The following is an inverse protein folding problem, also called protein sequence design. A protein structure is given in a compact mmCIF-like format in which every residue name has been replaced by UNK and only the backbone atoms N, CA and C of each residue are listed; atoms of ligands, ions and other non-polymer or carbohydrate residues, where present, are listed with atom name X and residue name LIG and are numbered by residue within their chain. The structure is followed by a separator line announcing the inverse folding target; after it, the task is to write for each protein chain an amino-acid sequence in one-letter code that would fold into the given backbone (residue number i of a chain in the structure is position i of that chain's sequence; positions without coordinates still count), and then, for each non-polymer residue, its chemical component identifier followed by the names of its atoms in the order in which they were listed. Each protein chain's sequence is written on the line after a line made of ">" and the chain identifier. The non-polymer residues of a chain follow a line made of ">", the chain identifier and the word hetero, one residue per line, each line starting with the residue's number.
data_IF_339356942446
#
_entry.id   IF_339356942446
#
_cell.length_a   1.000
_cell.length_b   1.000
_cell.length_c   1.000
_cell.angle_alpha   90.00
_cell.angle_beta   90.00
_cell.angle_gamma   90.00
#
_symmetry.space_group_name_H-M   'P 1'
#
loop_
_entity.id
_entity.type
_entity.pdbx_description
1 polymer ?
#
# COMPACT_ATOMS: atom_id res chain seq x y z
N UNK A 1 1.77 -25.03 -50.49
CA UNK A 1 3.55 -25.04 -50.42
C UNK A 1 4.51 -23.84 -49.82
N UNK A 2 4.84 -24.16 -48.57
CA UNK A 2 5.55 -25.42 -47.94
C UNK A 2 5.31 -25.78 -46.90
N UNK A 3 4.95 -26.73 -45.94
CA UNK A 3 6.13 -27.89 -45.68
C UNK A 3 7.12 -27.81 -44.39
N UNK A 4 7.32 -28.91 -43.95
CA UNK A 4 7.73 -29.23 -42.75
C UNK A 4 7.55 -29.02 -41.45
N UNK A 5 7.51 -30.13 -40.19
CA UNK A 5 8.06 -31.58 -40.15
C UNK A 5 8.37 -32.21 -39.07
N UNK A 6 8.47 -32.77 -38.35
CA UNK A 6 9.27 -33.88 -37.10
C UNK A 6 8.75 -33.31 -35.93
N UNK A 7 7.86 -34.07 -35.21
CA UNK A 7 7.74 -35.38 -34.81
C UNK A 7 9.10 -36.14 -34.22
N UNK A 8 8.77 -35.83 -32.23
CA UNK A 8 9.41 -37.19 -31.90
C UNK A 8 8.73 -37.63 -30.84
N UNK A 9 8.40 -39.37 -31.62
CA UNK A 9 8.52 -40.06 -30.33
C UNK A 9 9.28 -40.44 -29.82
N UNK A 10 8.50 -41.83 -28.57
CA UNK A 10 9.61 -42.56 -28.17
C UNK A 10 8.97 -43.22 -26.46
N UNK A 11 8.09 -43.77 -26.14
CA UNK A 11 7.98 -45.26 -25.98
C UNK A 11 8.59 -45.78 -24.67
N UNK A 12 7.40 -46.22 -24.15
CA UNK A 12 7.27 -46.85 -22.94
C UNK A 12 8.56 -48.08 -22.63
N UNK A 13 8.89 -48.16 -21.54
CA UNK A 13 9.35 -49.60 -21.04
C UNK A 13 9.76 -49.00 -19.18
N UNK A 14 9.94 -50.09 -17.85
CA UNK A 14 8.68 -51.21 -17.80
C UNK A 14 8.82 -51.58 -16.75
N UNK A 15 8.09 -52.42 -16.01
CA UNK A 15 8.35 -53.90 -15.29
C UNK A 15 8.28 -52.98 -13.31
N UNK A 16 7.30 -53.52 -12.63
CA UNK A 16 7.32 -53.21 -11.18
C UNK A 16 8.19 -55.09 -11.13
N UNK A 17 8.18 -54.68 -9.27
CA UNK A 17 8.05 -55.94 -8.51
C UNK A 17 7.59 -55.64 -6.98
N UNK A 18 6.74 -56.77 -6.72
CA UNK A 18 5.62 -56.40 -5.70
C UNK A 18 7.00 -57.51 -4.68
N UNK A 19 6.55 -57.00 -3.18
CA UNK A 19 6.17 -58.02 -2.05
C UNK A 19 6.40 -57.22 -0.90
N UNK A 20 5.04 -57.98 -0.45
CA UNK A 20 4.53 -57.39 1.12
C UNK A 20 5.19 -57.98 2.19
N UNK A 21 4.98 -57.48 3.64
CA UNK A 21 4.13 -57.79 4.61
C UNK A 21 5.43 -57.34 5.83
N UNK A 22 4.48 -56.47 6.54
CA UNK A 22 4.42 -56.56 8.52
C UNK A 22 6.17 -55.78 8.53
N UNK A 23 5.96 -54.62 10.10
CA UNK A 23 5.05 -55.04 11.25
C UNK A 23 4.69 -54.16 11.96
N UNK A 24 4.03 -54.07 12.54
CA UNK A 24 3.38 -52.48 13.53
C UNK A 24 4.54 -52.40 14.58
N UNK A 25 4.50 -51.03 15.27
CA UNK A 25 5.29 -50.81 16.42
C UNK A 25 5.07 -49.63 17.19
N UNK A 26 3.66 -50.18 18.01
CA UNK A 26 3.33 -48.81 18.81
C UNK A 26 4.34 -48.30 19.73
N UNK A 27 4.87 -47.18 19.84
CA UNK A 27 5.31 -46.32 20.93
C UNK A 27 4.93 -44.94 21.25
N UNK A 28 3.94 -45.21 22.12
CA UNK A 28 3.28 -43.84 22.66
C UNK A 28 4.56 -43.22 23.47
N UNK A 29 4.95 -41.50 23.09
CA UNK A 29 5.29 -40.87 23.39
C UNK A 29 4.44 -39.85 23.88
N UNK A 30 3.74 -39.73 24.61
CA UNK A 30 3.39 -38.29 25.61
C UNK A 30 4.72 -37.68 25.24
N UNK A 31 4.84 -36.38 25.14
CA UNK A 31 5.53 -35.02 24.88
C UNK A 31 4.03 -33.81 25.63
N UNK A 32 4.18 -34.05 26.99
CA UNK A 32 3.54 -32.54 27.66
C UNK A 32 4.35 -31.27 26.53
N UNK A 33 3.34 -30.59 26.53
CA UNK A 33 2.58 -29.55 27.02
C UNK A 33 4.04 -28.32 26.92
N UNK A 34 4.32 -27.93 25.65
CA UNK A 34 4.33 -26.09 25.67
C UNK A 34 3.23 -26.12 24.41
N UNK A 35 2.54 -25.48 25.13
CA UNK A 35 1.52 -24.37 24.13
C UNK A 35 2.21 -22.76 24.43
N UNK A 36 3.24 -23.20 22.82
CA UNK A 36 3.62 -21.69 22.72
C UNK A 36 2.20 -20.59 22.69
N UNK A 37 2.17 -20.32 23.49
CA UNK A 37 1.10 -19.10 23.67
C UNK A 37 1.81 -17.80 22.68
N UNK A 38 0.73 -18.21 21.67
CA UNK A 38 1.16 -17.14 20.35
C UNK A 38 1.08 -15.99 21.26
N UNK A 39 2.01 -15.12 21.37
CA UNK A 39 2.39 -13.96 21.72
C UNK A 39 0.91 -13.06 20.84
N UNK A 40 0.12 -12.28 21.40
CA UNK A 40 -1.04 -11.72 20.79
C UNK A 40 0.24 -11.13 19.96
N UNK A 41 0.10 -10.93 18.63
CA UNK A 41 0.75 -9.95 17.35
C UNK A 41 0.66 -8.65 18.47
N UNK A 42 1.73 -8.28 18.51
CA UNK A 42 2.16 -7.14 18.84
C UNK A 42 1.37 -5.70 18.07
N UNK A 43 0.46 -5.06 19.00
CA UNK A 43 -1.11 -3.96 18.28
C UNK A 43 -1.13 -4.76 16.86
N UNK A 44 -1.95 -5.47 16.69
CA UNK A 44 -2.29 -5.84 15.29
C UNK A 44 -3.07 -3.75 14.73
N UNK A 45 -2.47 -3.40 14.04
CA UNK A 45 -2.38 -1.70 13.76
C UNK A 45 -3.61 -1.65 13.36
N UNK A 46 -5.11 -0.94 14.43
CA UNK A 46 -6.26 -0.48 14.17
C UNK A 46 -6.24 -0.04 12.56
N UNK A 47 -6.62 -1.01 11.99
CA UNK A 47 -6.63 -0.51 10.73
C UNK A 47 -6.15 0.17 10.01
N UNK A 48 -4.95 0.99 10.20
CA UNK A 48 -5.08 2.43 10.15
C UNK A 48 -5.53 3.39 9.12
N UNK A 49 -6.37 4.18 9.61
CA UNK A 49 -7.44 4.50 8.97
C UNK A 49 -6.08 5.94 8.08
N UNK A 50 -6.24 5.56 6.64
CA UNK A 50 -5.32 6.68 5.77
C UNK A 50 -6.05 8.02 5.99
N UNK A 51 -5.35 8.64 6.19
CA UNK A 51 -5.28 10.75 6.41
C UNK A 51 -6.24 10.43 5.17
N UNK A 52 -6.21 9.85 3.86
CA UNK A 52 -6.90 9.98 2.32
C UNK A 52 -7.71 8.56 2.46
N UNK A 53 -8.99 8.52 2.84
CA UNK A 53 -9.66 7.37 2.53
C UNK A 53 -9.30 6.65 0.75
N UNK A 54 -9.58 5.44 1.34
CA UNK A 54 -9.28 4.88 -0.54
C UNK A 54 -10.54 4.39 -0.59
N UNK A 55 -11.71 4.42 -0.52
CA UNK A 55 -12.88 4.56 -1.10
C UNK A 55 -13.26 5.87 -1.05
N UNK A 56 -13.96 6.20 -2.26
CA UNK A 56 -14.57 7.52 -2.66
C UNK A 56 -15.70 7.22 -3.75
N UNK A 57 -16.33 8.86 -4.07
CA UNK A 57 -17.36 8.06 -4.98
C UNK A 57 -16.32 7.85 -6.20
N UNK A 58 -15.55 8.92 -7.03
CA UNK A 58 -15.11 8.35 -7.64
C UNK A 58 -14.32 6.64 -8.01
N UNK A 59 -14.87 5.85 -9.16
CA UNK A 59 -14.25 4.78 -9.18
C UNK A 59 -12.77 4.55 -9.41
N UNK A 60 -12.11 6.10 -10.54
CA UNK A 60 -11.04 5.92 -10.69
C UNK A 60 -10.28 6.30 -9.54
N UNK A 61 -10.60 7.05 -8.85
CA UNK A 61 -9.69 7.63 -7.53
C UNK A 61 -9.60 6.32 -6.75
N UNK A 62 -10.73 5.26 -6.48
CA UNK A 62 -10.82 4.23 -5.98
C UNK A 62 -9.54 3.40 -6.79
N UNK A 63 -9.92 3.28 -7.86
CA UNK A 63 -8.70 2.20 -8.80
C UNK A 63 -7.57 2.75 -8.08
N UNK A 64 -6.84 3.49 -8.52
CA UNK A 64 -5.59 3.66 -7.95
C UNK A 64 -4.50 3.86 -6.60
N UNK A 65 -5.96 4.21 -5.76
CA UNK A 65 -5.55 3.85 -4.17
C UNK A 65 -5.65 2.76 -3.81
N UNK A 66 -6.54 2.00 -4.41
CA UNK A 66 -6.40 0.26 -4.25
C UNK A 66 -5.16 -0.75 -4.72
N UNK A 67 -5.20 0.03 -6.10
CA UNK A 67 -3.61 -0.86 -6.38
C UNK A 67 -2.59 -0.32 -6.42
N UNK A 68 -2.05 0.90 -5.37
CA UNK A 68 -1.19 1.12 -4.55
C UNK A 68 -1.32 0.67 -3.13
N UNK A 69 -2.57 0.35 -2.35
CA UNK A 69 -2.47 -0.22 -0.76
C UNK A 69 -2.27 -2.06 -1.00
N UNK A 70 -2.60 -2.19 -1.99
CA UNK A 70 -2.13 -3.98 -2.62
C UNK A 70 -0.61 -4.11 -3.12
N UNK A 71 0.05 -2.87 -3.63
CA UNK A 71 1.24 -3.30 -4.05
C UNK A 71 2.26 -3.04 -3.26
N UNK A 72 1.96 -1.82 -2.49
CA UNK A 72 2.50 -1.28 -0.65
C UNK A 72 3.92 -0.57 -1.88
N UNK A 73 3.59 -0.28 -3.02
CA UNK A 73 4.95 -0.01 -4.19
C UNK A 73 4.17 1.25 -4.56
N UNK A 74 5.52 2.19 -5.35
CA UNK A 74 4.70 3.07 -6.43
C UNK A 74 5.35 2.27 -7.95
N UNK A 75 3.80 1.79 -8.47
CA UNK A 75 3.83 1.42 -9.60
C UNK A 75 4.15 2.26 -11.24
N UNK A 76 4.54 1.74 -12.10
CA UNK A 76 4.04 2.60 -13.35
C UNK A 76 2.90 3.08 -13.79
N UNK A 77 1.88 1.70 -13.38
CA UNK A 77 0.69 1.95 -13.86
C UNK A 77 -0.02 2.99 -12.96
N UNK A 78 0.17 3.05 -11.37
CA UNK A 78 -0.32 4.25 -10.55
C UNK A 78 0.20 5.87 -11.03
N UNK A 79 1.14 5.80 -11.68
CA UNK A 79 2.06 6.85 -11.73
C UNK A 79 1.53 7.46 -12.71
N UNK A 80 1.08 6.87 -13.95
CA UNK A 80 0.09 6.98 -14.95
C UNK A 80 -1.00 7.63 -15.06
N UNK A 81 -1.80 6.81 -13.86
CA UNK A 81 -2.97 6.95 -13.61
C UNK A 81 -3.06 8.09 -12.90
N UNK A 82 -2.68 8.50 -11.90
CA UNK A 82 -2.62 9.77 -11.02
C UNK A 82 -2.64 10.78 -12.06
N UNK A 83 -1.44 11.51 -12.80
CA UNK A 83 -1.11 12.08 -13.41
C UNK A 83 -1.71 12.30 -14.66
N UNK A 84 -2.80 10.89 -15.21
CA UNK A 84 -3.70 11.54 -16.03
C UNK A 84 -4.99 11.86 -15.55
N UNK A 85 -5.39 11.80 -14.03
CA UNK A 85 -6.30 12.05 -13.16
C UNK A 85 -6.28 13.57 -13.24
N UNK A 86 -4.60 13.76 -12.71
CA UNK A 86 -4.36 15.41 -11.64
C UNK A 86 -3.72 15.89 -12.23
N UNK A 87 -3.05 15.84 -13.41
CA UNK A 87 -2.36 16.68 -13.92
C UNK A 87 -1.03 16.57 -13.02
N UNK A 88 -1.16 18.17 -13.64
CA UNK A 88 0.29 18.70 -12.93
C UNK A 88 0.45 18.56 -11.43
N UNK A 89 -0.50 18.45 -10.57
CA UNK A 89 -0.97 18.42 -9.18
C UNK A 89 -0.71 16.81 -8.98
N UNK A 90 -0.90 16.04 -9.85
CA UNK A 90 -0.31 14.37 -9.48
C UNK A 90 1.27 14.54 -9.72
N UNK A 91 1.34 15.07 -10.46
CA UNK A 91 3.22 14.81 -11.21
C UNK A 91 4.19 15.39 -9.42
N UNK A 92 3.53 16.55 -9.27
CA UNK A 92 3.70 17.83 -7.82
C UNK A 92 3.84 16.62 -6.69
N UNK A 93 2.66 15.64 -6.65
CA UNK A 93 1.91 14.92 -5.44
C UNK A 93 3.08 13.63 -5.50
N UNK A 94 3.92 12.85 -6.68
CA UNK A 94 4.72 11.93 -6.56
C UNK A 94 6.22 12.26 -6.73
N UNK A 95 6.88 13.43 -7.21
CA UNK A 95 8.10 13.99 -6.67
C UNK A 95 7.99 14.18 -5.25
N UNK A 96 7.38 14.82 -4.64
CA UNK A 96 7.02 15.41 -3.35
C UNK A 96 7.30 13.74 -2.40
N UNK A 97 6.68 12.42 -2.62
CA UNK A 97 6.70 11.53 -2.20
C UNK A 97 8.35 10.71 -2.47
N UNK A 98 8.23 11.20 -3.56
CA UNK A 98 10.26 10.44 -4.17
C UNK A 98 11.30 11.38 -3.37
N UNK A 99 10.79 12.73 -3.24
CA UNK A 99 12.14 13.37 -2.19
C UNK A 99 12.24 12.96 -0.56
N UNK A 100 10.59 12.44 -0.17
CA UNK A 100 10.61 12.12 1.58
C UNK A 100 10.00 13.71 1.99
N UNK A 101 8.95 14.25 1.46
CA UNK A 101 8.21 15.69 2.24
C UNK A 101 6.99 14.81 2.46
N UNK A 102 6.58 13.72 3.18
CA UNK A 102 5.32 12.86 3.64
C UNK A 102 5.80 12.67 4.94
N UNK A 103 5.63 13.93 6.19
CA UNK A 103 5.68 13.82 7.61
C UNK A 103 4.25 13.13 8.42
N UNK A 104 4.37 11.79 8.47
CA UNK A 104 3.28 11.10 9.83
C UNK A 104 3.61 11.80 11.46
N UNK A 105 2.30 12.11 11.61
CA UNK A 105 2.48 12.28 13.26
C UNK A 105 1.73 11.07 13.98
N UNK A 106 1.14 11.02 15.86
CA UNK A 106 0.47 10.20 15.48
C UNK A 106 -1.33 10.64 15.38
N UNK A 107 -0.89 11.66 15.11
CA UNK A 107 -2.88 12.03 14.75
C UNK A 107 -3.07 12.66 13.29
N UNK A 108 -1.97 13.12 12.75
CA UNK A 108 -2.24 13.83 11.32
C UNK A 108 -1.14 13.75 10.47
N UNK A 109 -1.15 13.68 9.13
CA UNK A 109 -0.19 13.71 8.48
C UNK A 109 0.29 15.19 7.83
N UNK A 110 1.63 15.46 7.87
CA UNK A 110 1.89 17.10 7.39
C UNK A 110 3.27 16.63 6.03
N UNK A 111 2.66 17.62 5.22
CA UNK A 111 3.55 17.68 3.42
C UNK A 111 4.11 18.90 3.49
N UNK A 112 5.14 18.70 3.55
CA UNK A 112 6.70 20.13 3.22
C UNK A 112 6.03 20.74 2.19
N UNK A 113 5.11 22.00 1.89
CA UNK A 113 5.38 22.47 0.73
C UNK A 113 6.76 23.33 -0.07
N UNK A 114 6.35 24.29 -0.77
CA UNK A 114 7.86 24.81 -1.49
C UNK A 114 7.51 26.12 -0.41
N UNK A 115 6.66 26.79 -0.07
CA UNK A 115 5.95 27.88 1.18
C UNK A 115 6.51 27.76 2.52
N UNK A 116 5.76 26.44 2.65
CA UNK A 116 5.09 26.44 4.38
C UNK A 116 5.18 24.57 4.44
N UNK A 117 4.55 23.97 5.57
CA UNK A 117 4.21 22.79 5.76
C UNK A 117 2.57 22.80 5.70
N UNK A 118 1.72 21.69 5.32
CA UNK A 118 0.38 21.75 5.21
C UNK A 118 -0.01 20.48 5.82
N UNK A 119 -1.18 20.64 6.60
CA UNK A 119 -2.04 19.47 7.47
C UNK A 119 -2.60 18.89 6.79
N UNK A 120 -2.58 17.60 6.32
CA UNK A 120 -3.74 16.68 5.58
C UNK A 120 -3.96 15.99 6.47
N UNK A 121 -5.77 15.99 6.28
CA UNK A 121 -6.02 15.03 7.61
C UNK A 121 -8.09 14.92 6.90
N UNK A 122 -8.45 13.60 6.81
CA UNK A 122 -9.88 13.32 5.95
C UNK A 122 -10.03 13.54 4.33
N UNK A 123 -8.75 13.44 3.70
CA UNK A 123 -8.95 13.75 2.38
C UNK A 123 -8.91 15.15 2.18
N UNK A 124 -9.00 16.49 3.17
CA UNK A 124 -8.49 17.43 3.31
C UNK A 124 -7.14 18.27 2.86
N UNK A 125 -7.18 19.65 2.90
CA UNK A 125 -5.70 20.02 3.13
C UNK A 125 -5.64 21.61 4.21
N UNK A 126 -5.06 22.28 4.53
CA UNK A 126 -4.72 23.68 4.96
C UNK A 126 -4.09 24.38 3.93
N UNK A 127 -3.52 23.68 2.65
CA UNK A 127 -3.43 24.85 1.61
C UNK A 127 -3.67 25.42 0.88
N UNK A 128 -3.67 26.65 0.68
CA UNK A 128 -4.69 27.58 -0.39
C UNK A 128 -5.08 26.89 -1.62
N UNK A 129 -4.39 26.51 -2.17
CA UNK A 129 -5.06 25.49 -3.59
C UNK A 129 -6.41 24.77 -2.80
N UNK A 130 -6.53 24.23 -1.74
CA UNK A 130 -7.46 23.63 -1.20
C UNK A 130 -8.66 24.45 -1.13
N UNK A 131 -8.79 25.51 -0.61
CA UNK A 131 -9.31 26.37 0.15
C UNK A 131 -9.90 26.93 -1.14
N UNK A 132 -9.25 27.12 -1.91
CA UNK A 132 -10.19 28.44 -3.25
C UNK A 132 -9.85 27.86 -4.72
N UNK A 133 -9.60 26.85 -4.62
CA UNK A 133 -9.10 26.49 -6.46
C UNK A 133 -9.72 25.26 -6.66
N UNK A 134 -10.62 24.40 -5.90
CA UNK A 134 -10.95 23.39 -6.29
C UNK A 134 -12.33 22.81 -5.66
N UNK A 135 -13.30 22.15 -6.38
CA UNK A 135 -14.32 21.85 -6.72
C UNK A 135 -14.69 21.16 -5.37
N UNK A 136 -14.96 20.62 -4.07
CA UNK A 136 -15.22 19.57 -3.13
C UNK A 136 -16.08 18.79 -3.40
N UNK A 137 -17.04 18.91 -3.95
CA UNK A 137 -18.01 18.25 -5.10
C UNK A 137 -17.56 16.79 -5.98
N UNK A 138 -16.43 17.32 -5.93
CA UNK A 138 -15.55 16.56 -7.31
C UNK A 138 -14.87 16.04 -6.65
N UNK A 139 -14.38 14.43 -6.68
CA UNK A 139 -13.51 13.66 -5.56
C UNK A 139 -12.16 13.65 -6.67
N UNK A 140 -12.33 14.08 -8.05
CA UNK A 140 -11.08 13.96 -8.76
C UNK A 140 -10.31 15.15 -8.60
N UNK A 141 -10.75 16.09 -8.12
CA UNK A 141 -10.25 17.26 -7.64
C UNK A 141 -9.58 17.31 -6.14
N UNK A 142 -8.33 17.37 -6.10
CA UNK A 142 -7.37 17.24 -4.99
C UNK A 142 -6.47 17.79 -5.05
N UNK A 143 -5.78 19.11 -3.88
CA UNK A 143 -4.44 19.82 -4.16
C UNK A 143 -3.11 18.73 -3.96
N UNK A 144 -2.44 18.82 -4.36
CA UNK A 144 -1.17 17.87 -4.30
C UNK A 144 -0.37 17.56 -3.05
N UNK A 145 -1.21 18.19 -1.70
CA UNK A 145 -0.70 18.03 -0.93
C UNK A 145 -1.51 16.12 -0.45
N UNK A 146 -2.74 16.66 -0.30
CA UNK A 146 -3.32 15.43 -0.23
C UNK A 146 -3.30 14.10 -1.45
N UNK A 147 -2.95 14.32 -2.52
CA UNK A 147 -2.37 12.76 -3.09
C UNK A 147 -0.99 12.73 -2.98
N UNK A 148 -0.18 13.81 -2.46
CA UNK A 148 1.19 13.05 -1.71
C UNK A 148 1.26 12.17 -0.53
N UNK A 149 0.44 12.80 0.24
CA UNK A 149 -0.14 11.94 1.52
C UNK A 149 -0.97 10.71 1.26
N UNK A 150 -1.89 10.59 0.21
CA UNK A 150 -2.53 9.26 -0.09
C UNK A 150 -1.44 8.34 -0.55
N UNK A 151 -0.83 8.98 -1.44
CA UNK A 151 0.57 7.83 -1.90
C UNK A 151 1.53 7.49 -1.17
N UNK A 152 1.82 8.43 -0.31
CA UNK A 152 2.91 8.23 1.09
C UNK A 152 2.45 7.09 1.69
N UNK A 153 1.25 6.99 2.57
CA UNK A 153 0.68 6.33 3.35
C UNK A 153 0.23 5.14 3.19
N UNK A 154 0.25 4.93 1.73
CA UNK A 154 -0.33 3.64 1.11
C UNK A 154 1.31 2.42 0.69
N UNK A 155 2.28 3.28 0.68
CA UNK A 155 3.77 2.92 0.27
C UNK A 155 4.90 2.82 1.32
N UNK A 156 4.60 3.26 2.23
CA UNK A 156 5.06 3.19 3.50
C UNK A 156 6.54 4.48 3.60
N UNK A 157 6.47 5.26 2.46
CA UNK A 157 7.55 6.06 2.49
C UNK A 157 7.00 7.11 3.35
N UNK A 158 7.08 7.32 4.27
CA UNK A 158 6.81 8.65 5.39
C UNK A 158 7.79 8.85 6.15
N UNK A 159 8.43 10.26 6.86
CA UNK A 159 9.14 10.30 7.88
C UNK A 159 8.01 10.21 9.25
N UNK A 160 8.15 9.18 9.62
CA UNK A 160 7.54 9.39 11.13
C UNK A 160 8.07 9.51 12.25
N UNK A 161 6.83 10.66 12.92
CA UNK A 161 7.20 11.62 14.12
C UNK A 161 6.47 10.97 15.13
N UNK A 162 7.11 10.72 16.32
CA UNK A 162 6.20 10.18 17.81
C UNK A 162 5.74 11.57 18.59
N UNK A 163 5.41 12.22 17.80
CA UNK A 163 4.80 13.52 18.45
C UNK A 163 3.08 13.59 18.05
N UNK A 164 2.22 14.44 19.08
CA UNK A 164 1.37 14.81 18.94
C UNK A 164 0.58 16.05 18.71
N UNK A 165 -0.31 16.27 18.04
CA UNK A 165 -0.38 17.71 17.54
C UNK A 165 -0.18 19.01 19.16
N UNK A 166 -0.67 18.39 20.07
CA UNK A 166 -0.62 19.60 20.86
C UNK A 166 1.16 19.76 21.90
N UNK A 167 2.05 18.50 21.03
CA UNK A 167 3.44 18.79 21.16
C UNK A 167 3.97 19.83 20.60
N UNK A 168 3.83 19.98 19.12
CA UNK A 168 4.28 20.37 18.28
C UNK A 168 3.37 22.03 17.60
N UNK A 169 2.07 22.10 18.24
CA UNK A 169 1.55 23.44 17.60
C UNK A 169 1.95 24.66 18.15
N UNK A 170 2.80 24.64 19.16
CA UNK A 170 3.88 26.19 19.42
C UNK A 170 4.80 26.39 18.13
N UNK A 171 5.49 25.36 17.37
CA UNK A 171 6.54 25.58 16.81
C UNK A 171 5.95 25.48 15.05
N UNK A 172 4.39 25.30 14.55
CA UNK A 172 4.17 25.24 13.34
C UNK A 172 3.32 26.75 13.29
#
# INVERSE_FOLDING_TARGET
>A
MTGDGAGIGGVLSGTGQRRDVREAGDDERDEDAAEAASTPAADEPEAESFAVPTETESDRETAWRRALAEAGELTPGVVDAVATIHGNRGMRAIEAVSEGRVKRYRDFTVVVGYAEEYVVEDGGCTCKDSSYNLDTEDDDQRCWHVLAAAVAERIGELDRHDMWYSDVRDFL
#
